data_IF_818575333398
#
_entry.id   IF_818575333398
#
_cell.length_a   1.000
_cell.length_b   1.000
_cell.length_c   1.000
_cell.angle_alpha   90.00
_cell.angle_beta   90.00
_cell.angle_gamma   90.00
#
_symmetry.space_group_name_H-M   'P 1'
#
loop_
_entity.id
_entity.type
_entity.pdbx_description
1 polymer ?
#
# COMPACT_ATOMS: atom_id res chain seq x y z
N UNK A 1 67.14 23.18 38.01
CA UNK A 1 65.94 23.95 38.43
C UNK A 1 64.96 23.58 37.80
N UNK A 2 64.04 22.33 37.86
CA UNK A 2 62.98 22.14 37.20
C UNK A 2 61.37 23.27 37.04
N UNK A 3 61.25 23.98 35.56
CA UNK A 3 60.12 24.08 36.06
C UNK A 3 58.81 23.48 36.05
N UNK A 4 58.03 23.60 37.24
CA UNK A 4 56.74 23.41 37.23
C UNK A 4 55.69 23.53 36.31
N UNK A 5 55.11 22.90 35.66
CA UNK A 5 54.19 22.95 34.75
C UNK A 5 52.56 22.85 35.15
N UNK A 6 51.90 24.11 35.74
CA UNK A 6 50.79 23.80 36.29
C UNK A 6 49.29 23.55 35.36
N UNK A 7 48.96 22.42 35.71
CA UNK A 7 47.67 22.20 34.71
C UNK A 7 46.61 22.69 35.54
N UNK A 8 45.77 23.45 34.21
CA UNK A 8 44.91 24.49 34.59
C UNK A 8 43.80 23.87 34.24
N UNK A 9 43.02 22.64 34.88
CA UNK A 9 41.83 21.84 34.83
C UNK A 9 40.83 23.28 34.74
N UNK A 10 40.36 23.17 33.41
CA UNK A 10 39.05 24.21 32.51
C UNK A 10 38.13 22.89 33.28
N UNK A 11 37.34 23.10 34.20
CA UNK A 11 35.74 22.57 34.13
C UNK A 11 35.13 23.34 33.69
N UNK A 12 34.15 22.37 32.62
CA UNK A 12 33.28 22.43 31.86
C UNK A 12 32.44 22.21 32.67
N UNK A 13 31.46 23.81 32.92
CA UNK A 13 30.23 23.25 33.69
C UNK A 13 29.01 22.97 32.56
N UNK A 14 28.75 21.65 32.33
CA UNK A 14 27.67 21.18 32.01
C UNK A 14 26.20 21.98 32.06
N UNK A 15 25.86 22.68 31.57
CA UNK A 15 24.42 23.56 32.09
C UNK A 15 23.58 22.70 31.17
N UNK A 16 22.72 21.87 32.12
CA UNK A 16 21.40 21.29 32.14
C UNK A 16 20.47 22.19 32.03
N UNK A 17 20.15 21.94 30.22
CA UNK A 17 19.25 23.00 29.38
C UNK A 17 17.73 21.58 30.53
N UNK A 18 17.28 21.98 31.11
CA UNK A 18 15.99 21.54 31.66
C UNK A 18 15.31 21.91 30.80
N UNK A 19 14.75 21.11 29.29
CA UNK A 19 13.25 21.08 28.79
C UNK A 19 11.89 20.77 29.65
N UNK A 20 11.73 22.25 30.10
CA UNK A 20 10.70 22.25 30.86
C UNK A 20 9.61 21.66 29.08
N UNK A 21 9.55 20.08 29.55
CA UNK A 21 8.19 19.67 28.69
C UNK A 21 7.22 20.68 28.44
N UNK A 22 6.76 21.02 27.61
CA UNK A 22 5.06 21.53 27.68
C UNK A 22 4.56 20.15 28.74
N UNK A 23 3.78 20.81 29.59
CA UNK A 23 3.35 19.25 30.17
C UNK A 23 1.77 19.68 29.44
N UNK A 24 1.62 18.55 28.85
CA UNK A 24 0.14 18.94 28.05
C UNK A 24 -0.76 18.89 28.91
N UNK A 25 -2.15 19.88 29.13
CA UNK A 25 -2.88 20.13 30.05
C UNK A 25 -3.53 18.44 30.53
N UNK A 26 -3.22 18.26 31.73
CA UNK A 26 -3.89 17.67 32.53
C UNK A 26 -5.11 17.77 32.88
N UNK A 27 -6.37 16.78 32.46
CA UNK A 27 -7.80 17.67 32.69
C UNK A 27 -8.29 18.74 31.51
N UNK A 28 -8.89 18.23 30.70
CA UNK A 28 -9.52 18.00 29.63
C UNK A 28 -9.85 16.77 29.06
N UNK A 29 -10.40 15.81 29.43
CA UNK A 29 -10.96 14.46 28.53
C UNK A 29 -11.53 15.35 27.22
N UNK A 30 -10.81 16.30 26.74
CA UNK A 30 -11.82 16.89 25.48
C UNK A 30 -11.63 16.23 24.68
N UNK A 31 -12.51 15.38 23.79
CA UNK A 31 -12.30 14.75 22.56
C UNK A 31 -11.25 15.84 21.44
N UNK A 32 -9.96 15.29 20.89
CA UNK A 32 -9.36 16.53 20.17
C UNK A 32 -10.26 16.43 18.95
N UNK A 33 -10.36 17.64 18.64
CA UNK A 33 -11.56 18.09 17.27
C UNK A 33 -10.44 17.85 16.05
N UNK A 34 -10.96 16.84 15.18
CA UNK A 34 -10.18 16.42 14.37
C UNK A 34 -10.79 17.07 13.04
N UNK A 35 -11.82 18.34 13.18
CA UNK A 35 -11.93 19.32 11.68
C UNK A 35 -13.48 19.59 12.17
N UNK A 36 -14.49 20.21 11.02
CA UNK A 36 -15.16 20.67 11.29
C UNK A 36 -16.00 20.65 9.68
N UNK A 37 -17.70 20.46 9.76
CA UNK A 37 -18.14 20.45 8.66
C UNK A 37 -18.79 21.80 8.35
N UNK A 38 -18.81 22.56 7.10
CA UNK A 38 -19.12 23.47 6.58
C UNK A 38 -20.96 24.00 6.75
N UNK A 39 -21.24 24.87 7.14
CA UNK A 39 -22.47 25.07 7.61
C UNK A 39 -23.06 24.27 8.81
N UNK A 40 -22.64 23.58 9.35
CA UNK A 40 -22.65 23.01 10.71
C UNK A 40 -22.08 22.96 11.66
N UNK A 41 -23.11 23.41 12.92
CA UNK A 41 -22.10 23.51 14.30
C UNK A 41 -21.69 22.16 14.88
N UNK A 42 -20.85 21.95 15.14
CA UNK A 42 -20.22 20.57 15.67
C UNK A 42 -18.66 20.18 15.13
N UNK A 43 -18.10 18.91 15.78
CA UNK A 43 -17.05 18.57 14.96
C UNK A 43 -16.82 17.24 15.06
N UNK A 44 -15.75 17.26 14.24
CA UNK A 44 -15.27 15.53 13.76
C UNK A 44 -14.62 15.22 14.74
N UNK A 45 -14.50 14.13 15.69
CA UNK A 45 -13.32 13.41 16.60
C UNK A 45 -13.11 11.97 15.90
N UNK A 46 -11.56 11.52 16.53
CA UNK A 46 -12.00 10.31 16.37
C UNK A 46 -13.02 9.51 17.05
N UNK A 47 -13.55 8.49 15.92
CA UNK A 47 -14.36 7.79 15.59
C UNK A 47 -13.91 6.09 16.58
N UNK A 48 -14.96 5.39 16.35
CA UNK A 48 -14.62 4.02 17.70
C UNK A 48 -13.86 2.97 16.25
N UNK A 49 -13.15 1.94 16.71
CA UNK A 49 -12.40 1.23 16.16
C UNK A 49 -12.80 0.41 15.33
N UNK A 50 -14.04 0.08 16.08
CA UNK A 50 -14.50 -1.11 15.10
C UNK A 50 -15.11 -0.94 14.32
N UNK A 51 -14.81 0.34 13.42
CA UNK A 51 -14.80 0.86 12.17
C UNK A 51 -14.21 0.21 11.03
N UNK A 52 -12.90 0.18 11.53
CA UNK A 52 -11.74 -0.30 10.76
C UNK A 52 -11.58 -1.75 10.58
N UNK A 53 -12.69 -2.31 11.62
CA UNK A 53 -12.69 -3.98 12.03
C UNK A 53 -13.41 -4.23 10.40
N UNK A 54 -14.76 -3.48 10.49
CA UNK A 54 -15.63 -3.28 9.41
C UNK A 54 -14.93 -3.44 7.91
N UNK A 55 -13.86 -2.36 8.07
CA UNK A 55 -13.34 -1.89 6.44
C UNK A 55 -12.54 -3.15 6.26
N UNK A 56 -11.38 -3.45 7.32
CA UNK A 56 -10.08 -4.50 7.32
C UNK A 56 -11.32 -5.74 6.57
N UNK A 57 -12.05 -6.41 7.45
CA UNK A 57 -13.14 -7.50 6.77
C UNK A 57 -13.67 -7.41 5.27
N UNK A 58 -13.93 -6.09 4.98
CA UNK A 58 -14.51 -5.48 3.25
C UNK A 58 -13.91 -5.86 2.88
N UNK A 59 -12.49 -5.48 2.89
CA UNK A 59 -11.47 -5.73 1.76
C UNK A 59 -10.82 -6.77 1.98
N UNK A 60 -10.73 -7.82 2.76
CA UNK A 60 -10.29 -9.06 3.04
C UNK A 60 -11.80 -9.66 1.52
N UNK A 61 -12.55 -9.63 2.18
CA UNK A 61 -13.88 -10.07 0.95
C UNK A 61 -13.71 -9.50 -0.23
N UNK A 62 -13.02 -8.70 -0.06
CA UNK A 62 -13.46 -7.89 -2.07
C UNK A 62 -12.21 -8.69 -2.59
N UNK A 63 -11.32 -8.92 -1.69
CA UNK A 63 -10.04 -9.20 -2.63
C UNK A 63 -9.99 -10.97 -2.86
N UNK A 64 -10.70 -11.67 -2.10
CA UNK A 64 -11.51 -12.77 -2.40
C UNK A 64 -12.23 -13.24 -3.15
N UNK A 65 -12.86 -12.15 -3.59
CA UNK A 65 -13.92 -12.07 -4.35
C UNK A 65 -15.37 -12.62 -3.61
N UNK A 66 -15.33 -12.92 -2.32
CA UNK A 66 -16.17 -13.45 -1.46
C UNK A 66 -17.55 -12.61 -1.31
N UNK A 67 -18.72 -12.75 -2.47
CA UNK A 67 -20.21 -11.85 -2.46
C UNK A 67 -21.14 -12.00 -1.29
N UNK A 68 -21.10 -13.01 -0.66
CA UNK A 68 -21.74 -13.24 0.54
C UNK A 68 -21.16 -12.67 1.70
N UNK A 69 -19.84 -12.85 1.84
CA UNK A 69 -18.95 -11.96 3.13
C UNK A 69 -19.37 -10.32 2.64
N UNK A 70 -18.98 -9.97 1.97
CA UNK A 70 -19.52 -8.67 1.48
C UNK A 70 -21.15 -8.21 1.33
N UNK A 71 -22.19 -8.57 1.10
CA UNK A 71 -23.41 -8.54 1.48
C UNK A 71 -23.69 -8.77 2.90
N UNK A 72 -23.07 -9.80 3.89
CA UNK A 72 -23.36 -9.77 5.46
C UNK A 72 -22.64 -8.47 5.98
N UNK A 73 -21.78 -7.48 5.68
CA UNK A 73 -21.26 -6.40 6.19
C UNK A 73 -21.96 -5.14 5.07
N UNK A 74 -22.82 -5.78 3.66
CA UNK A 74 -23.72 -4.47 3.45
C UNK A 74 -25.07 -3.90 4.31
N UNK A 75 -25.31 -2.79 4.47
CA UNK A 75 -26.76 -2.39 4.88
C UNK A 75 -27.87 -2.55 3.99
N UNK A 76 -29.05 -2.95 3.96
CA UNK A 76 -29.95 -3.48 3.29
C UNK A 76 -30.16 -2.03 2.44
N UNK A 77 -30.13 -0.46 2.89
CA UNK A 77 -30.08 0.53 2.08
C UNK A 77 -29.07 1.22 2.00
N UNK A 78 -27.84 0.47 1.21
CA UNK A 78 -26.40 0.87 1.15
C UNK A 78 -26.26 1.29 -0.17
N UNK A 79 -25.45 2.45 -0.09
CA UNK A 79 -25.46 3.36 -1.41
C UNK A 79 -23.92 3.58 -1.96
N UNK A 80 -23.63 3.03 -2.57
CA UNK A 80 -22.42 3.54 -3.26
C UNK A 80 -22.20 4.45 -4.32
N UNK A 81 -21.22 5.88 -4.29
CA UNK A 81 -20.82 6.43 -5.31
C UNK A 81 -19.59 6.16 -5.92
N UNK A 82 -19.40 5.42 -6.87
CA UNK A 82 -18.47 4.88 -7.68
C UNK A 82 -17.51 5.83 -9.09
N UNK A 83 -18.51 6.71 -9.24
CA UNK A 83 -18.64 7.74 -10.28
C UNK A 83 -20.04 8.90 -10.25
N UNK A 84 -19.17 10.17 -10.57
CA UNK A 84 -20.55 10.86 -10.62
C UNK A 84 -21.72 10.44 -11.51
N UNK A 85 -21.66 9.79 -12.41
CA UNK A 85 -22.43 8.93 -12.77
C UNK A 85 -23.06 7.59 -13.14
N UNK A 86 -21.94 6.86 -12.16
CA UNK A 86 -22.16 5.68 -11.51
C UNK A 86 -22.35 5.54 -10.33
N UNK A 87 -23.83 5.19 -9.75
CA UNK A 87 -24.42 4.74 -8.75
C UNK A 87 -24.96 3.23 -8.43
N UNK A 88 -24.46 2.33 -7.11
CA UNK A 88 -25.34 1.27 -6.97
C UNK A 88 -26.27 2.24 -5.86
N UNK A 89 -27.64 2.00 -5.79
CA UNK A 89 -28.90 2.16 -4.61
C UNK A 89 -29.55 0.57 -3.95
N UNK A 90 -29.52 0.61 -3.07
CA UNK A 90 -29.47 -0.54 -2.64
C UNK A 90 -28.82 -2.16 -2.45
N UNK A 91 -29.27 -2.79 -1.32
CA UNK A 91 -28.69 -3.78 -1.60
C UNK A 91 -28.91 -5.04 -2.39
N UNK A 92 -29.94 -5.14 -3.26
CA UNK A 92 -30.00 -5.99 -4.43
C UNK A 92 -29.09 -6.08 -5.69
N UNK A 93 -29.35 -4.45 -5.74
CA UNK A 93 -28.14 -3.41 -6.63
C UNK A 93 -27.14 -3.59 -6.88
N UNK A 94 -26.27 -3.73 -5.01
CA UNK A 94 -25.33 -4.09 -4.73
C UNK A 94 -24.65 -5.14 -5.36
N UNK A 95 -25.29 -6.60 -4.66
CA UNK A 95 -25.19 -7.63 -4.76
C UNK A 95 -25.16 -8.10 -6.63
N UNK A 96 -26.07 -7.13 -7.80
CA UNK A 96 -26.00 -7.79 -8.88
C UNK A 96 -25.01 -7.14 -9.60
N UNK A 97 -24.50 -5.59 -9.10
CA UNK A 97 -23.70 -4.71 -9.74
C UNK A 97 -22.25 -5.81 -9.16
N UNK A 98 -21.74 -6.07 -7.86
CA UNK A 98 -20.40 -6.88 -7.50
C UNK A 98 -20.15 -8.01 -8.34
N UNK A 99 -21.73 -8.78 -8.05
CA UNK A 99 -21.36 -10.29 -8.74
C UNK A 99 -21.30 -10.27 -10.07
N UNK A 100 -21.58 -9.35 -11.00
CA UNK A 100 -21.42 -9.07 -12.04
C UNK A 100 -20.07 -8.40 -12.38
N UNK A 101 -19.20 -7.69 -11.83
CA UNK A 101 -17.73 -7.70 -11.76
C UNK A 101 -17.18 -8.48 -11.31
N UNK A 102 -17.00 -9.52 -10.21
CA UNK A 102 -16.29 -10.61 -10.30
C UNK A 102 -16.59 -11.74 -11.04
N UNK A 103 -17.17 -11.69 -11.95
CA UNK A 103 -17.47 -12.34 -13.13
C UNK A 103 -16.64 -12.09 -14.28
N UNK A 104 -17.03 -11.16 -14.50
CA UNK A 104 -15.93 -10.41 -15.48
C UNK A 104 -14.14 -9.88 -15.05
N UNK A 105 -14.03 -9.69 -14.02
CA UNK A 105 -12.61 -9.16 -13.88
C UNK A 105 -12.03 -10.07 -12.48
N UNK A 106 -11.00 -9.97 -12.69
CA UNK A 106 -10.16 -10.72 -11.43
C UNK A 106 -9.82 -9.37 -10.52
N UNK A 107 -10.03 -9.39 -9.64
CA UNK A 107 -10.03 -7.87 -8.69
C UNK A 107 -9.37 -8.47 -7.44
N UNK A 108 -8.47 -7.31 -6.88
CA UNK A 108 -7.75 -7.07 -5.98
C UNK A 108 -7.62 -5.92 -5.23
N UNK A 109 -7.78 -6.21 -3.45
CA UNK A 109 -7.64 -4.64 -3.08
C UNK A 109 -7.04 -4.28 -1.67
N UNK A 110 -6.11 -3.70 -2.01
CA UNK A 110 -4.90 -3.91 -0.87
C UNK A 110 -5.06 -2.24 -0.03
N UNK A 111 -5.39 -2.58 1.12
CA UNK A 111 -5.59 -1.65 2.04
C UNK A 111 -4.43 -0.81 2.44
N UNK A 112 -4.14 0.79 2.24
CA UNK A 112 -3.03 1.14 2.80
C UNK A 112 -3.55 1.66 4.08
N UNK A 113 -4.49 2.48 4.66
CA UNK A 113 -4.85 3.15 5.65
C UNK A 113 -6.23 3.52 5.53
N UNK A 114 -6.54 3.23 6.92
CA UNK A 114 -8.44 4.06 7.44
C UNK A 114 -8.29 4.46 8.73
N UNK A 115 -8.49 5.67 8.65
CA UNK A 115 -8.69 6.29 9.65
C UNK A 115 -10.42 6.41 10.35
N UNK A 116 -11.19 6.00 11.47
CA UNK A 116 -12.23 6.29 11.74
C UNK A 116 -12.94 7.26 12.66
N UNK A 117 -13.74 7.82 12.11
CA UNK A 117 -14.33 9.58 12.61
C UNK A 117 -15.60 9.68 12.58
N UNK A 118 -16.06 10.33 13.69
CA UNK A 118 -17.35 10.51 14.49
C UNK A 118 -17.90 12.02 14.46
N UNK A 119 -18.65 12.63 13.68
CA UNK A 119 -19.28 13.63 13.71
C UNK A 119 -19.92 13.67 15.24
N UNK A 120 -20.13 15.02 16.01
CA UNK A 120 -20.66 14.83 16.95
C UNK A 120 -21.71 16.23 17.41
N UNK A 121 -22.43 16.94 16.89
CA UNK A 121 -23.15 17.75 16.92
C UNK A 121 -22.30 19.05 18.51
N UNK A 122 -23.08 20.25 18.55
CA UNK A 122 -22.58 21.26 19.46
C UNK A 122 -22.51 20.99 20.76
N UNK A 123 -23.88 20.06 21.23
CA UNK A 123 -24.21 20.12 22.34
C UNK A 123 -23.84 18.48 23.12
N UNK A 124 -22.30 17.96 21.86
CA UNK A 124 -21.76 16.53 21.85
C UNK A 124 -22.47 15.51 22.01
N UNK A 125 -23.68 15.62 21.10
CA UNK A 125 -24.20 14.11 20.87
C UNK A 125 -23.46 13.86 19.60
N UNK A 126 -23.19 11.89 19.73
CA UNK A 126 -23.27 11.93 17.99
C UNK A 126 -23.25 11.65 17.10
N UNK A 127 -23.44 11.92 15.84
CA UNK A 127 -24.37 11.21 15.17
C UNK A 127 -24.78 9.91 14.91
N UNK A 128 -25.73 9.52 14.19
CA UNK A 128 -25.61 8.29 13.84
C UNK A 128 -25.10 7.62 13.04
N UNK A 129 -24.14 6.41 13.42
CA UNK A 129 -22.93 6.04 12.72
C UNK A 129 -21.59 6.47 13.07
N UNK A 130 -20.40 5.82 12.57
CA UNK A 130 -19.40 6.21 12.23
C UNK A 130 -18.87 5.99 10.65
N UNK A 131 -17.93 7.13 10.44
CA UNK A 131 -17.75 7.40 9.34
C UNK A 131 -16.31 6.60 9.27
N UNK A 132 -15.47 6.41 8.29
CA UNK A 132 -14.45 5.89 7.55
C UNK A 132 -13.80 6.72 6.45
N UNK A 133 -12.48 7.47 7.04
CA UNK A 133 -11.51 7.37 5.85
C UNK A 133 -10.90 6.55 5.47
N UNK A 134 -10.29 6.03 4.17
CA UNK A 134 -9.56 5.04 4.08
C UNK A 134 -8.80 5.22 2.54
N UNK A 135 -7.78 4.96 2.68
CA UNK A 135 -7.30 4.56 0.77
C UNK A 135 -7.17 3.59 0.70
N UNK A 136 -6.92 3.19 -0.39
CA UNK A 136 -6.54 1.19 -0.76
C UNK A 136 -5.42 1.60 -2.22
N UNK A 137 -5.01 0.90 -2.79
CA UNK A 137 -4.77 0.41 -3.91
C UNK A 137 -6.12 -0.61 -4.67
N UNK A 138 -6.16 -0.49 -5.97
CA UNK A 138 -7.23 -1.47 -7.00
C UNK A 138 -6.35 -2.03 -7.74
N UNK A 139 -6.57 -2.86 -8.04
CA UNK A 139 -6.42 -4.17 -9.25
C UNK A 139 -7.28 -4.83 -9.66
N UNK A 140 -7.96 -4.49 -10.91
CA UNK A 140 -8.79 -5.73 -12.15
C UNK A 140 -7.91 -5.26 -13.49
N UNK A 141 -8.12 -6.83 -13.53
CA UNK A 141 -7.51 -7.33 -14.55
C UNK A 141 -8.92 -8.37 -15.38
N UNK A 142 -8.85 -7.85 -16.91
CA UNK A 142 -10.32 -8.14 -17.55
C UNK A 142 -9.89 -8.55 -18.32
N UNK A 143 -9.93 -10.06 -18.95
CA UNK A 143 -9.12 -10.65 -20.18
C UNK A 143 -7.56 -9.93 -19.91
N UNK A 144 -7.13 -9.48 -21.10
CA UNK A 144 -5.57 -9.43 -21.14
C UNK A 144 -5.30 -8.09 -20.71
N UNK A 145 -6.06 -7.43 -20.27
CA UNK A 145 -6.05 -5.77 -19.73
C UNK A 145 -5.77 -5.75 -18.08
N UNK A 146 -4.87 -5.55 -17.53
CA UNK A 146 -4.84 -4.87 -15.82
C UNK A 146 -4.91 -3.60 -16.21
N UNK A 147 -5.79 -2.93 -14.92
CA UNK A 147 -5.78 -2.07 -14.44
C UNK A 147 -5.53 -1.38 -13.21
N UNK A 148 -4.70 -0.30 -12.79
CA UNK A 148 -3.93 0.04 -11.38
C UNK A 148 -4.40 0.89 -10.79
N UNK A 149 -5.36 1.12 -9.90
CA UNK A 149 -5.82 2.29 -9.43
C UNK A 149 -5.57 3.06 -7.69
N UNK A 150 -5.41 3.95 -7.59
CA UNK A 150 -5.29 4.47 -6.18
C UNK A 150 -6.92 4.95 -6.13
N UNK A 151 -7.29 4.52 -4.68
CA UNK A 151 -8.25 4.76 -4.75
C UNK A 151 -9.04 5.28 -3.01
N UNK A 152 -9.65 6.55 -2.71
CA UNK A 152 -9.62 6.78 -1.78
C UNK A 152 -11.50 6.80 -1.42
N UNK A 153 -12.20 6.47 -0.34
CA UNK A 153 -13.44 5.92 -0.07
C UNK A 153 -13.71 6.99 1.23
N UNK A 154 -15.05 7.58 1.37
CA UNK A 154 -15.32 7.90 2.54
C UNK A 154 -16.45 7.15 2.86
N UNK A 155 -16.76 6.12 3.96
CA UNK A 155 -17.33 5.02 4.35
C UNK A 155 -18.39 5.52 5.41
N UNK A 156 -19.55 5.59 5.28
CA UNK A 156 -20.29 5.69 6.72
C UNK A 156 -20.69 4.07 7.05
N UNK A 157 -20.67 4.01 8.40
CA UNK A 157 -21.17 2.95 9.03
C UNK A 157 -22.48 3.05 10.12
N UNK A 158 -23.54 2.02 9.87
CA UNK A 158 -24.47 2.30 10.80
C UNK A 158 -24.75 0.68 10.80
N UNK A 159 -25.09 0.59 12.49
CA UNK A 159 -25.57 -0.77 12.75
C UNK A 159 -24.21 -1.78 12.38
N UNK A 160 -23.22 -1.53 12.47
CA UNK A 160 -21.88 -2.13 12.30
C UNK A 160 -22.22 -2.71 10.63
N UNK A 161 -22.70 -2.00 9.81
CA UNK A 161 -23.01 -2.16 8.20
C UNK A 161 -22.37 -1.09 7.74
N UNK A 162 -22.22 -1.53 6.00
CA UNK A 162 -21.97 -0.21 5.71
C UNK A 162 -22.72 0.10 5.05
N UNK A 163 -23.32 1.45 5.11
CA UNK A 163 -24.75 1.79 4.47
C UNK A 163 -24.37 2.96 3.52
N UNK A 164 -23.22 3.76 3.34
CA UNK A 164 -23.04 4.75 1.94
C UNK A 164 -21.40 4.54 1.94
N UNK A 165 -20.66 4.27 0.79
CA UNK A 165 -19.49 4.83 0.54
C UNK A 165 -19.60 5.40 -0.85
N UNK A 166 -18.38 6.44 -0.41
CA UNK A 166 -18.03 7.24 -1.99
C UNK A 166 -16.97 7.13 -2.69
N UNK A 167 -16.53 6.84 -3.56
CA UNK A 167 -15.16 6.35 -3.87
C UNK A 167 -14.80 7.11 -4.43
N UNK A 168 -13.18 7.79 -4.89
CA UNK A 168 -12.43 8.66 -5.58
C UNK A 168 -11.69 7.82 -5.79
N UNK A 169 -11.34 7.72 -7.39
CA UNK A 169 -10.44 6.70 -7.91
C UNK A 169 -9.31 7.68 -8.90
N UNK A 170 -8.38 7.17 -8.85
CA UNK A 170 -7.40 8.11 -9.33
C UNK A 170 -6.32 6.83 -10.51
N UNK A 171 -6.69 6.04 -11.38
CA UNK A 171 -6.18 5.58 -12.21
C UNK A 171 -4.21 5.29 -12.61
N UNK A 172 -3.61 4.78 -12.04
CA UNK A 172 -2.03 4.96 -12.11
C UNK A 172 -1.51 4.52 -13.24
N UNK A 173 -2.18 3.42 -13.83
CA UNK A 173 -1.94 2.60 -15.13
C UNK A 173 -3.18 1.94 -15.51
N UNK A 174 -2.59 1.52 -16.96
CA UNK A 174 -4.13 0.49 -17.98
C UNK A 174 -3.15 0.06 -19.18
N UNK A 175 -3.18 -1.47 -19.03
CA UNK A 175 -2.43 -1.99 -20.76
C UNK A 175 -2.93 -3.36 -20.60
N UNK A 176 -2.41 -4.21 -21.55
CA UNK A 176 -1.92 -5.31 -22.14
C UNK A 176 -1.26 -5.93 -21.14
N UNK A 177 -1.56 -6.95 -20.60
CA UNK A 177 -1.05 -7.69 -19.57
C UNK A 177 0.02 -8.80 -20.53
N UNK A 178 1.78 -8.68 -20.32
CA UNK A 178 2.05 -9.72 -21.07
C UNK A 178 2.71 -10.65 -19.75
N UNK A 179 3.00 -11.99 -20.24
CA UNK A 179 4.13 -12.81 -20.03
C UNK A 179 5.30 -12.77 -19.78
N UNK A 180 5.95 -12.17 -18.93
CA UNK A 180 7.40 -11.82 -18.75
C UNK A 180 8.47 -13.10 -17.59
N UNK A 181 9.44 -13.59 -18.29
CA UNK A 181 10.14 -14.45 -17.92
C UNK A 181 11.24 -13.66 -17.08
N UNK A 182 11.52 -13.40 -15.60
CA UNK A 182 12.76 -12.81 -15.13
C UNK A 182 13.56 -13.41 -14.43
N UNK A 183 14.70 -13.51 -15.22
CA UNK A 183 16.16 -14.64 -13.90
C UNK A 183 17.50 -13.47 -13.69
N UNK A 184 17.22 -14.29 -12.33
CA UNK A 184 18.83 -13.78 -11.68
C UNK A 184 19.33 -14.92 -11.34
N UNK A 185 20.98 -14.58 -11.71
CA UNK A 185 22.28 -15.29 -11.34
C UNK A 185 22.57 -14.70 -9.89
N UNK A 186 22.68 -16.01 -8.74
CA UNK A 186 23.05 -15.60 -7.68
C UNK A 186 24.94 -15.85 -7.67
N UNK A 187 25.03 -16.47 -8.51
CA UNK A 187 26.82 -17.44 -8.01
C UNK A 187 27.88 -16.61 -8.05
N UNK A 188 27.34 -15.05 -7.84
CA UNK A 188 28.41 -13.75 -7.42
C UNK A 188 28.35 -13.21 -6.35
N UNK A 189 27.27 -13.86 -5.43
CA UNK A 189 26.71 -13.40 -4.60
C UNK A 189 27.42 -14.27 -2.97
N UNK A 190 28.11 -13.59 -2.18
CA UNK A 190 28.75 -14.31 -1.07
C UNK A 190 28.11 -14.21 0.45
N UNK A 191 26.46 -13.56 -0.11
CA UNK A 191 26.12 -13.64 1.12
C UNK A 191 25.11 -14.72 1.58
N UNK A 192 24.63 -14.94 2.72
CA UNK A 192 23.62 -16.07 3.19
C UNK A 192 22.08 -15.65 3.33
N UNK A 193 21.38 -16.27 2.58
CA UNK A 193 19.89 -15.77 1.91
C UNK A 193 19.23 -17.49 1.78
N UNK A 194 17.91 -17.70 1.79
CA UNK A 194 17.24 -18.52 1.85
C UNK A 194 16.14 -18.48 0.88
N UNK A 195 15.50 -17.56 0.33
CA UNK A 195 15.31 -17.42 -0.98
C UNK A 195 15.01 -15.94 -1.74
N UNK A 196 15.08 -15.96 -3.11
CA UNK A 196 15.28 -15.38 -4.23
C UNK A 196 13.87 -14.91 -4.30
N UNK A 197 13.43 -13.65 -4.40
CA UNK A 197 11.75 -12.93 -4.50
C UNK A 197 11.85 -11.70 -5.96
N UNK A 198 10.78 -11.65 -6.83
CA UNK A 198 11.33 -10.53 -7.23
C UNK A 198 10.42 -9.40 -7.13
N UNK A 199 10.14 -8.40 -7.27
CA UNK A 199 8.75 -7.53 -7.06
C UNK A 199 8.57 -6.06 -7.64
N UNK A 200 7.79 -5.22 -8.00
CA UNK A 200 7.98 -4.14 -8.84
C UNK A 200 6.33 -4.03 -9.12
N UNK A 201 6.22 -2.77 -9.91
CA UNK A 201 4.50 -3.04 -9.96
C UNK A 201 3.95 -3.82 -10.33
N UNK A 202 3.91 -5.12 -10.98
CA UNK A 202 2.95 -6.16 -11.20
C UNK A 202 2.36 -6.79 -10.22
N UNK A 203 3.16 -6.96 -9.10
CA UNK A 203 2.37 -7.49 -7.29
C UNK A 203 2.71 -5.94 -5.93
N UNK A 204 2.40 -5.22 -6.97
CA UNK A 204 2.10 -3.88 -5.69
C UNK A 204 3.62 -3.80 -5.26
N UNK A 205 4.55 -3.43 -5.65
CA UNK A 205 5.90 -3.38 -4.63
C UNK A 205 6.17 -4.30 -3.35
N UNK A 206 5.48 -6.16 -3.68
CA UNK A 206 5.22 -6.55 -2.76
C UNK A 206 6.48 -7.22 -2.36
N UNK A 207 7.59 -7.55 -1.13
CA UNK A 207 8.74 -7.80 -1.63
C UNK A 207 8.91 -9.60 -1.79
N UNK A 208 7.60 -9.96 -1.33
CA UNK A 208 7.66 -11.29 -0.54
C UNK A 208 6.40 -12.06 -1.26
N UNK A 209 6.10 -11.15 -1.95
CA UNK A 209 4.67 -11.85 -3.28
C UNK A 209 4.88 -13.14 -4.35
N UNK A 210 6.07 -12.53 -4.71
CA UNK A 210 6.84 -13.57 -5.84
C UNK A 210 8.19 -14.04 -5.89
N UNK A 211 7.98 -15.21 -5.10
CA UNK A 211 9.30 -16.18 -5.02
C UNK A 211 9.80 -16.50 -6.06
N UNK A 212 10.83 -16.70 -6.62
CA UNK A 212 11.63 -17.65 -7.57
C UNK A 212 11.88 -18.77 -7.39
N UNK A 213 12.51 -19.42 -8.36
CA UNK A 213 12.91 -21.02 -7.89
C UNK A 213 13.96 -21.10 -9.31
N UNK A 214 15.02 -21.69 -8.53
CA UNK A 214 15.95 -22.65 -9.23
C UNK A 214 15.73 -24.23 -9.36
N UNK A 215 15.33 -24.90 -10.59
CA UNK A 215 14.85 -26.14 -10.36
C UNK A 215 16.04 -26.94 -10.37
N UNK A 216 17.14 -26.76 -10.99
CA UNK A 216 17.96 -27.45 -11.70
C UNK A 216 19.41 -27.28 -10.84
N UNK A 217 19.31 -26.27 -10.00
CA UNK A 217 20.05 -26.09 -8.77
C UNK A 217 21.52 -25.49 -9.26
N UNK A 218 21.42 -24.76 -10.75
CA UNK A 218 22.83 -23.83 -11.30
C UNK A 218 23.00 -22.53 -10.43
N UNK A 219 22.28 -22.47 -9.87
CA UNK A 219 22.35 -20.80 -9.20
C UNK A 219 21.44 -19.68 -9.22
N UNK A 220 20.37 -19.84 -10.88
CA UNK A 220 19.66 -18.72 -11.54
C UNK A 220 18.56 -19.16 -11.28
N UNK A 221 18.11 -17.96 -10.55
CA UNK A 221 16.60 -18.39 -10.15
C UNK A 221 15.95 -17.71 -11.01
N UNK A 222 14.81 -18.00 -11.64
CA UNK A 222 13.56 -17.70 -12.55
C UNK A 222 12.52 -17.60 -11.67
N UNK A 223 11.71 -16.59 -12.55
CA UNK A 223 10.20 -16.19 -12.12
C UNK A 223 9.88 -16.03 -13.43
N UNK A 224 7.98 -16.21 -13.76
CA UNK A 224 7.25 -15.61 -14.86
C UNK A 224 5.82 -14.61 -13.78
N UNK A 225 6.26 -13.33 -14.29
CA UNK A 225 5.24 -12.84 -14.21
C UNK A 225 4.45 -11.97 -14.91
N UNK A 226 3.22 -11.61 -14.86
CA UNK A 226 2.54 -11.04 -15.04
C UNK A 226 2.68 -9.06 -15.22
N UNK A 227 3.20 -8.67 -16.72
CA UNK A 227 3.44 -7.34 -16.48
C UNK A 227 2.91 -6.28 -17.57
N UNK A 228 2.46 -5.22 -17.47
CA UNK A 228 2.00 -4.59 -18.34
C UNK A 228 2.68 -3.94 -19.59
N UNK A 229 2.50 -3.85 -20.53
CA UNK A 229 3.28 -3.71 -22.14
C UNK A 229 3.40 -1.84 -21.33
N UNK A 230 4.84 -1.92 -21.80
CA UNK A 230 5.50 -0.31 -21.65
C UNK A 230 6.86 -0.61 -20.50
N UNK A 231 7.14 0.62 -19.99
CA UNK A 231 8.03 0.08 -19.25
C UNK A 231 7.76 0.15 -17.75
N UNK A 232 8.67 -1.48 -17.17
CA UNK A 232 8.69 -2.69 -16.37
C UNK A 232 9.71 -1.56 -15.44
N UNK A 233 9.51 -1.21 -14.01
CA UNK A 233 10.59 -1.15 -12.89
C UNK A 233 10.09 -2.35 -11.91
N UNK A 234 11.29 -2.85 -11.43
CA UNK A 234 11.77 -4.31 -10.56
C UNK A 234 12.71 -3.79 -9.60
N UNK A 235 12.72 -4.95 -9.04
CA UNK A 235 13.88 -5.10 -7.68
C UNK A 235 13.90 -6.90 -7.54
N UNK A 236 15.06 -7.09 -7.36
CA UNK A 236 15.36 -8.54 -6.73
C UNK A 236 15.53 -8.48 -5.62
N UNK A 237 15.28 -9.05 -4.67
CA UNK A 237 15.42 -9.40 -3.16
C UNK A 237 15.38 -10.80 -2.75
N UNK A 238 16.03 -10.49 -1.25
CA UNK A 238 16.13 -11.77 -0.83
C UNK A 238 15.69 -11.64 0.46
N UNK A 239 14.85 -12.81 1.37
CA UNK A 239 14.24 -13.11 2.04
C UNK A 239 12.68 -12.59 2.02
N UNK A 240 12.68 -12.02 1.13
CA UNK A 240 11.26 -11.35 0.68
C UNK A 240 11.54 -10.18 1.72
N UNK A 241 12.23 -9.61 2.08
CA UNK A 241 12.61 -8.17 2.74
C UNK A 241 12.86 -7.00 1.88
N UNK A 242 12.61 -5.60 2.25
CA UNK A 242 13.48 -4.23 1.67
C UNK A 242 14.92 -4.49 1.98
N UNK A 243 15.49 -4.83 3.05
CA UNK A 243 16.74 -4.44 3.42
C UNK A 243 17.55 -5.34 2.83
N UNK A 244 17.00 -6.51 2.15
CA UNK A 244 18.30 -7.31 1.43
C UNK A 244 17.64 -7.06 -0.09
N UNK A 245 17.10 -6.42 -0.62
CA UNK A 245 17.27 -5.71 -1.94
C UNK A 245 18.24 -5.50 -2.86
N UNK A 246 18.39 -5.42 -4.23
CA UNK A 246 19.04 -4.94 -5.37
C UNK A 246 19.66 -3.29 -4.31
N UNK A 247 20.73 -3.05 -4.69
CA UNK A 247 20.95 -1.43 -4.63
C UNK A 247 21.88 -0.81 -5.90
N UNK A 248 21.21 -0.02 -6.53
CA UNK A 248 21.62 0.59 -7.58
C UNK A 248 22.07 2.10 -7.18
N UNK A 249 23.16 2.68 -7.69
CA UNK A 249 23.42 4.24 -8.05
C UNK A 249 22.34 4.73 -8.64
N UNK A 250 22.05 5.65 -8.79
CA UNK A 250 21.30 6.67 -9.90
C UNK A 250 21.91 6.71 -11.15
N UNK A 251 21.65 6.80 -12.00
CA UNK A 251 21.77 6.82 -13.26
C UNK A 251 22.38 5.34 -14.04
N UNK A 252 22.56 4.32 -13.19
CA UNK A 252 22.95 2.99 -13.64
C UNK A 252 22.25 2.35 -15.05
N UNK A 253 22.94 2.19 -16.03
CA UNK A 253 22.22 2.36 -17.36
C UNK A 253 21.25 1.13 -17.28
N UNK A 254 20.66 -0.07 -16.69
CA UNK A 254 19.78 -0.83 -16.58
C UNK A 254 18.87 -0.30 -15.35
N UNK A 255 18.84 0.95 -15.08
CA UNK A 255 17.95 1.75 -14.09
C UNK A 255 16.89 2.88 -13.88
N UNK A 256 15.57 2.96 -14.04
CA UNK A 256 15.40 3.96 -13.62
C UNK A 256 15.53 4.53 -12.27
N UNK A 257 15.51 6.17 -11.81
CA UNK A 257 15.71 6.87 -10.50
C UNK A 257 14.32 7.45 -10.76
N UNK A 258 13.22 6.92 -9.66
CA UNK A 258 12.37 8.18 -9.41
C UNK A 258 11.80 7.81 -7.36
N UNK A 259 12.32 9.93 -8.10
CA UNK A 259 12.22 10.07 -6.18
C UNK A 259 13.75 9.26 -5.60
N UNK A 260 13.58 8.68 -4.55
CA UNK A 260 15.05 8.37 -3.68
C UNK A 260 14.84 6.58 -4.69
N UNK A 261 14.23 6.10 -5.27
CA UNK A 261 14.05 4.97 -5.64
C UNK A 261 14.83 4.61 -6.40
N UNK A 262 15.81 4.11 -7.12
CA UNK A 262 16.58 3.01 -8.05
C UNK A 262 16.21 1.63 -8.75
N UNK A 263 15.29 1.32 -9.53
CA UNK A 263 14.90 0.49 -9.65
C UNK A 263 15.66 -0.14 -10.96
N UNK A 264 15.84 -1.60 -11.38
CA UNK A 264 15.87 -1.75 -12.66
C UNK A 264 14.60 -1.39 -13.91
N UNK A 265 14.87 -1.30 -15.30
CA UNK A 265 14.16 -0.87 -16.12
C UNK A 265 14.20 -1.67 -17.16
N UNK A 266 13.09 -2.44 -17.59
CA UNK A 266 12.69 -2.72 -19.01
C UNK A 266 11.88 -2.47 -19.72
N UNK A 267 11.68 -2.89 -21.15
CA UNK A 267 10.89 -2.33 -21.87
C UNK A 267 10.06 -3.63 -22.03
N UNK A 268 8.57 -3.70 -21.82
CA UNK A 268 7.78 -4.86 -22.52
C UNK A 268 6.96 -4.58 -23.16
N UNK A 269 6.99 -5.11 -24.48
CA UNK A 269 6.39 -4.81 -25.72
C UNK A 269 5.43 -6.12 -26.00
N UNK A 270 5.81 -7.43 -25.56
CA UNK A 270 5.20 -9.12 -26.00
C UNK A 270 5.69 -9.82 -24.57
N UNK A 271 4.83 -10.83 -24.65
CA UNK A 271 5.58 -12.17 -24.09
C UNK A 271 6.56 -12.11 -24.15
N UNK A 272 7.70 -11.92 -23.32
CA UNK A 272 9.31 -12.24 -23.56
C UNK A 272 10.16 -13.15 -22.34
N UNK A 273 11.41 -13.29 -22.90
CA UNK A 273 12.06 -13.55 -21.79
C UNK A 273 13.21 -12.42 -21.50
N UNK A 274 13.80 -12.37 -20.43
CA UNK A 274 14.73 -11.20 -20.86
C UNK A 274 15.80 -12.19 -20.02
N UNK A 275 16.98 -11.42 -21.09
CA UNK A 275 18.28 -11.96 -20.49
C UNK A 275 18.37 -12.30 -18.93
N UNK A 276 18.95 -13.09 -18.34
CA UNK A 276 19.72 -13.21 -16.72
C UNK A 276 20.62 -12.20 -17.06
N UNK A 277 20.32 -11.66 -15.35
CA UNK A 277 21.20 -11.13 -14.82
C UNK A 277 21.91 -11.09 -13.84
N UNK A 278 22.97 -10.82 -13.36
CA UNK A 278 23.79 -10.62 -12.21
C UNK A 278 22.80 -10.11 -10.90
N UNK A 279 22.63 -10.54 -9.29
CA UNK A 279 22.51 -9.74 -8.67
C UNK A 279 23.05 -8.08 -8.67
N UNK A 280 22.76 -7.16 -8.14
CA UNK A 280 23.23 -6.10 -8.12
C UNK A 280 24.12 -6.03 -9.23
N UNK A 281 24.11 -6.18 -10.01
CA UNK A 281 24.45 -6.08 -11.72
C UNK A 281 23.58 -5.23 -12.88
N UNK A 282 24.15 -4.77 -14.13
CA UNK A 282 22.91 -5.18 -15.31
C UNK A 282 23.64 -6.01 -16.37
N UNK A 283 24.91 -6.62 -16.11
CA UNK A 283 25.12 -7.72 -17.17
C UNK A 283 24.60 -9.24 -16.49
N UNK A 284 25.16 -10.28 -17.07
CA UNK A 284 25.52 -11.58 -16.53
C UNK A 284 26.61 -11.22 -15.75
N UNK A 285 26.79 -12.28 -14.98
CA UNK A 285 27.93 -12.86 -14.16
C UNK A 285 28.62 -12.89 -14.70
N UNK A 286 30.35 -11.95 -14.63
CA UNK A 286 31.40 -12.62 -15.41
C UNK A 286 32.01 -14.11 -14.68
#
# INVERSE_FOLDING_TARGET
MPRSIEHLSIAIAFAALLFTGCAAPSDSAGKENAGYVWGRSGVWNIGDAAAADIWQQWTSHFDAENLDGLLSLAHDSIYVELSPTEQIDGIAAFEQRIGNWFEAADVSMNAIWCVPIQFHEEDGTPDNGNWLLAGYEFTSIQGDTTTFMDRHANVRIVDGKIRYAKIYTHELSSGVNRSVSLSVDMNGYDGEYSSVNVYGFFNNWCPSCTEMTDEDGDGVYTATVRAIEGEMEYKFTLDGGVDLQEMFEPGTACTKTTGEYTNRLAQVESDTEFPTVCFNACGACE
#
